data_IF_223314180386
#
_entry.id   IF_223314180386
#
_cell.length_a   1.000
_cell.length_b   1.000
_cell.length_c   1.000
_cell.angle_alpha   90.00
_cell.angle_beta   90.00
_cell.angle_gamma   90.00
#
_symmetry.space_group_name_H-M   'P 1'
#
loop_
_entity.id
_entity.type
_entity.pdbx_description
1 polymer ?
#
# COMPACT_ATOMS: atom_id res chain seq x y z
N UNK A 1 -35.74 -4.43 -41.48
CA UNK A 1 -34.39 -3.90 -40.88
C UNK A 1 -32.98 -4.93 -40.48
N UNK A 2 -31.92 -5.27 -41.01
CA UNK A 2 -31.07 -6.78 -41.24
C UNK A 2 -29.43 -6.07 -40.01
N UNK A 3 -29.58 -5.12 -39.90
CA UNK A 3 -28.76 -4.72 -38.58
C UNK A 3 -29.23 -3.11 -38.28
N UNK A 4 -28.86 -3.01 -37.48
CA UNK A 4 -28.46 -1.10 -36.65
C UNK A 4 -27.83 -1.44 -36.02
N UNK A 5 -27.19 0.34 -35.41
CA UNK A 5 -26.42 0.67 -34.32
C UNK A 5 -27.03 1.46 -33.04
N UNK A 6 -27.26 0.87 -31.77
CA UNK A 6 -27.17 1.98 -31.04
C UNK A 6 -25.99 2.46 -29.89
N UNK A 7 -25.74 3.70 -30.18
CA UNK A 7 -25.05 4.54 -29.01
C UNK A 7 -25.47 4.86 -27.20
N UNK A 8 -24.69 4.14 -26.86
CA UNK A 8 -25.14 4.12 -24.67
C UNK A 8 -23.43 5.03 -24.62
N UNK A 9 -24.24 6.22 -24.07
CA UNK A 9 -23.75 7.22 -23.43
C UNK A 9 -23.66 7.18 -22.09
N UNK A 10 -22.45 7.14 -21.21
CA UNK A 10 -23.37 6.73 -19.67
C UNK A 10 -23.42 8.12 -18.82
N UNK A 11 -23.60 9.28 -19.39
CA UNK A 11 -23.87 10.42 -19.02
C UNK A 11 -25.05 10.73 -19.35
N UNK A 12 -26.33 9.73 -19.34
CA UNK A 12 -27.52 10.08 -19.75
C UNK A 12 -28.39 10.24 -18.26
N UNK A 13 -29.70 10.64 -18.55
CA UNK A 13 -30.51 11.43 -17.59
C UNK A 13 -30.89 10.14 -16.46
N UNK A 14 -30.28 9.04 -15.99
CA UNK A 14 -30.93 7.89 -15.97
C UNK A 14 -30.13 8.28 -14.47
N UNK A 15 -31.18 8.20 -13.10
CA UNK A 15 -30.93 8.43 -11.65
C UNK A 15 -29.55 7.33 -11.40
N UNK A 16 -28.51 7.70 -10.73
CA UNK A 16 -27.57 6.76 -10.41
C UNK A 16 -26.54 6.61 -11.15
N UNK A 17 -26.32 6.74 -12.57
CA UNK A 17 -25.25 6.30 -13.66
C UNK A 17 -23.96 6.93 -13.26
N UNK A 18 -23.50 5.98 -13.61
CA UNK A 18 -21.91 5.93 -13.32
C UNK A 18 -20.90 5.74 -14.46
N UNK A 19 -19.84 6.45 -14.67
CA UNK A 19 -19.19 5.90 -16.30
C UNK A 19 -18.46 4.95 -16.41
N UNK A 20 -18.68 3.95 -15.10
CA UNK A 20 -18.48 2.66 -14.94
C UNK A 20 -19.90 1.54 -15.13
N UNK A 21 -20.66 2.23 -14.63
CA UNK A 21 -21.90 1.22 -14.63
C UNK A 21 -23.29 2.52 -14.45
N UNK A 22 -23.80 2.07 -15.44
CA UNK A 22 -25.24 2.77 -16.12
C UNK A 22 -25.92 2.09 -17.51
N UNK A 23 -26.99 2.79 -17.15
CA UNK A 23 -28.18 2.39 -17.75
C UNK A 23 -28.79 3.20 -18.61
N UNK A 24 -29.00 2.89 -20.15
CA UNK A 24 -29.59 3.92 -21.14
C UNK A 24 -31.05 3.40 -21.72
N UNK A 25 -31.74 4.10 -21.26
CA UNK A 25 -33.83 4.16 -21.56
C UNK A 25 -33.55 4.46 -23.09
N UNK A 26 -34.14 3.67 -24.21
CA UNK A 26 -34.54 3.51 -25.34
C UNK A 26 -35.36 4.67 -25.61
N UNK A 27 -35.27 5.47 -26.86
CA UNK A 27 -36.35 6.29 -27.01
C UNK A 27 -38.23 5.38 -27.28
N UNK A 28 -37.57 4.06 -27.89
CA UNK A 28 -38.81 3.15 -28.24
C UNK A 28 -37.91 1.74 -27.65
N UNK A 29 -39.16 0.96 -27.30
CA UNK A 29 -38.77 0.06 -26.71
C UNK A 29 -38.66 -1.52 -28.06
N UNK A 30 -37.70 -1.70 -27.72
CA UNK A 30 -37.36 -2.87 -29.47
C UNK A 30 -37.73 -3.73 -29.18
N UNK A 31 -38.42 -4.64 -30.29
CA UNK A 31 -39.15 -6.02 -30.26
C UNK A 31 -37.95 -7.03 -31.14
N UNK A 32 -38.02 -7.80 -31.27
CA UNK A 32 -36.67 -8.89 -31.59
C UNK A 32 -37.81 -10.02 -32.21
N UNK A 33 -38.73 -10.20 -33.49
CA UNK A 33 -39.15 -11.12 -33.91
C UNK A 33 -38.61 -12.37 -34.52
N UNK A 34 -36.91 -12.36 -34.27
CA UNK A 34 -36.38 -13.40 -34.83
C UNK A 34 -35.34 -13.76 -33.83
N UNK A 35 -34.26 -14.33 -34.32
CA UNK A 35 -33.06 -14.37 -33.37
C UNK A 35 -31.80 -12.88 -33.73
N UNK A 36 -31.51 -12.71 -32.94
CA UNK A 36 -30.75 -11.28 -33.22
C UNK A 36 -29.33 -11.62 -32.06
N UNK A 37 -28.51 -10.97 -33.12
CA UNK A 37 -26.73 -10.58 -32.43
C UNK A 37 -26.53 -9.75 -31.66
N UNK A 38 -25.67 -8.86 -30.92
CA UNK A 38 -25.53 -8.22 -30.60
C UNK A 38 -23.85 -7.86 -30.44
N UNK A 39 -23.25 -7.08 -30.43
CA UNK A 39 -22.22 -6.93 -30.48
C UNK A 39 -21.26 -5.27 -30.18
N UNK A 40 -20.37 -5.36 -29.73
CA UNK A 40 -19.89 -4.17 -28.90
C UNK A 40 -18.46 -3.30 -30.26
N UNK A 41 -18.97 -2.57 -31.04
CA UNK A 41 -17.98 -1.94 -32.53
C UNK A 41 -16.79 -0.73 -32.00
N UNK A 42 -17.63 0.00 -30.99
CA UNK A 42 -16.96 1.23 -30.44
C UNK A 42 -16.85 1.44 -29.20
N UNK A 43 -15.53 1.50 -28.42
CA UNK A 43 -15.63 2.25 -26.89
C UNK A 43 -15.14 3.70 -26.86
N UNK A 44 -15.44 4.46 -26.52
CA UNK A 44 -15.08 5.53 -25.81
C UNK A 44 -14.98 5.70 -24.13
N UNK A 45 -13.43 6.23 -23.94
CA UNK A 45 -13.51 6.08 -22.70
C UNK A 45 -12.66 7.27 -21.95
N UNK A 46 -12.29 7.69 -20.77
CA UNK A 46 -11.34 8.39 -20.31
C UNK A 46 -10.43 7.56 -19.74
N UNK A 47 -9.30 7.82 -19.72
CA UNK A 47 -8.05 7.37 -18.82
C UNK A 47 -7.89 8.06 -17.58
N UNK A 48 -8.99 8.26 -16.35
CA UNK A 48 -9.01 8.66 -15.72
C UNK A 48 -9.05 7.93 -13.98
N UNK A 49 -8.24 7.23 -13.96
CA UNK A 49 -8.24 6.33 -12.47
C UNK A 49 -6.43 6.46 -12.52
N UNK A 50 -6.13 6.18 -10.94
CA UNK A 50 -4.80 6.35 -10.94
C UNK A 50 -3.64 5.26 -10.96
N UNK A 51 -2.57 5.07 -11.58
CA UNK A 51 -2.00 3.55 -10.99
C UNK A 51 -2.00 2.95 -10.15
N UNK A 52 -1.71 3.98 -8.90
CA UNK A 52 -1.72 3.59 -7.66
C UNK A 52 -3.13 3.66 -7.05
N UNK A 53 -3.19 2.83 -6.14
CA UNK A 53 -4.50 3.36 -5.52
C UNK A 53 -5.54 3.13 -5.99
N UNK A 54 -5.68 2.45 -7.66
CA UNK A 54 -7.09 2.23 -8.12
C UNK A 54 -8.35 1.84 -7.42
N UNK A 55 -8.20 0.25 -7.11
CA UNK A 55 -9.13 -0.42 -6.10
C UNK A 55 -9.62 -0.12 -4.23
N UNK A 56 -7.84 0.29 -4.00
CA UNK A 56 -7.84 0.20 -2.55
C UNK A 56 -6.79 1.35 -2.04
N UNK A 57 -7.12 1.67 -0.93
CA UNK A 57 -6.31 2.72 -0.74
C UNK A 57 -4.48 1.79 0.14
N UNK A 58 -3.33 2.40 -0.34
CA UNK A 58 -2.39 1.83 -0.24
C UNK A 58 -1.31 2.20 1.05
N UNK A 59 -0.50 1.21 1.60
CA UNK A 59 0.20 1.53 2.53
C UNK A 59 1.05 0.35 2.66
N UNK A 60 2.57 1.17 3.62
CA UNK A 60 3.72 0.75 3.70
C UNK A 60 3.24 0.72 5.32
N UNK A 61 3.64 -0.48 5.92
CA UNK A 61 3.55 -1.08 7.70
C UNK A 61 4.67 -1.76 7.64
N UNK A 62 5.39 -0.39 8.60
CA UNK A 62 6.62 -0.76 9.09
C UNK A 62 6.46 -1.18 10.49
N UNK A 63 7.06 -2.97 11.16
CA UNK A 63 7.04 -3.51 12.58
C UNK A 63 8.42 -3.09 12.75
N UNK A 64 8.55 -2.66 13.51
CA UNK A 64 9.60 -1.79 14.75
C UNK A 64 10.43 -3.16 16.03
N UNK A 65 11.89 -3.24 15.66
CA UNK A 65 12.25 -4.29 16.83
C UNK A 65 11.83 -4.42 18.14
N UNK A 66 11.72 -3.08 18.51
CA UNK A 66 10.65 -2.54 19.69
C UNK A 66 9.86 -2.94 19.79
N UNK A 67 8.65 -3.11 18.86
CA UNK A 67 7.47 -3.42 19.15
C UNK A 67 6.54 -2.89 18.39
N UNK A 68 6.88 -1.41 18.45
CA UNK A 68 5.99 -0.38 18.06
C UNK A 68 5.61 -0.77 16.29
N UNK A 69 4.71 -0.30 15.65
CA UNK A 69 3.82 -0.41 14.44
C UNK A 69 3.58 1.03 13.79
N UNK A 70 4.25 1.51 12.50
CA UNK A 70 4.26 2.28 12.04
C UNK A 70 3.57 2.00 10.59
N UNK A 71 2.15 3.00 10.33
CA UNK A 71 1.66 2.31 8.91
C UNK A 71 1.53 3.77 8.46
N UNK A 72 2.22 3.86 7.05
CA UNK A 72 2.55 4.96 6.54
C UNK A 72 1.58 4.80 5.19
N UNK A 73 0.70 5.60 4.72
CA UNK A 73 -0.22 5.72 3.83
C UNK A 73 0.34 6.56 2.40
N UNK A 74 0.80 5.70 1.21
CA UNK A 74 1.27 6.11 -0.04
C UNK A 74 0.04 6.41 -0.57
N UNK A 75 0.08 7.50 -1.02
CA UNK A 75 -0.77 8.62 -2.03
C UNK A 75 -1.04 8.00 -3.41
N UNK A 76 -2.39 8.05 -3.63
CA UNK A 76 -2.75 7.24 -4.60
C UNK A 76 -2.50 8.12 -6.09
N UNK A 77 -1.99 7.99 -6.97
CA UNK A 77 -1.50 8.67 -7.91
C UNK A 77 -1.14 8.24 -9.50
N UNK A 78 -0.78 8.81 -10.29
CA UNK A 78 -0.54 8.75 -11.37
C UNK A 78 0.83 8.07 -11.63
N UNK A 79 1.63 6.64 -12.40
CA UNK A 79 3.04 6.63 -12.05
C UNK A 79 3.58 6.38 -13.58
N UNK A 80 4.50 7.92 -13.80
CA UNK A 80 4.54 7.44 -15.36
C UNK A 80 5.77 6.48 -15.74
N UNK A 81 6.82 6.58 -14.63
CA UNK A 81 7.57 6.03 -14.20
C UNK A 81 8.72 5.52 -12.96
N UNK A 82 8.99 4.29 -12.93
CA UNK A 82 9.57 3.73 -11.41
C UNK A 82 10.13 5.00 -10.59
N UNK A 83 10.65 5.93 -11.57
CA UNK A 83 11.73 6.78 -10.35
C UNK A 83 10.43 7.41 -9.76
N UNK A 84 9.35 8.26 -10.20
CA UNK A 84 8.54 8.51 -9.61
C UNK A 84 7.86 7.99 -8.26
N UNK A 85 7.40 6.67 -8.81
CA UNK A 85 7.18 5.48 -7.64
C UNK A 85 8.12 5.80 -6.82
N UNK A 86 8.93 5.62 -6.74
CA UNK A 86 10.32 5.66 -5.69
C UNK A 86 10.56 6.84 -5.12
N UNK A 87 10.41 8.06 -5.70
CA UNK A 87 10.42 9.45 -4.86
C UNK A 87 8.93 9.36 -3.99
N UNK A 88 7.71 9.09 -4.41
CA UNK A 88 6.89 8.61 -3.86
C UNK A 88 6.72 8.13 -2.53
N UNK A 89 7.09 6.79 -2.55
CA UNK A 89 7.32 6.09 -1.69
C UNK A 89 8.54 6.95 -0.28
N UNK A 90 9.88 7.55 -1.04
CA UNK A 90 11.06 8.43 -0.19
C UNK A 90 10.17 9.27 0.94
N UNK A 91 8.96 10.07 0.00
CA UNK A 91 8.34 10.91 0.34
C UNK A 91 7.52 10.14 1.87
N UNK A 92 6.44 9.07 1.39
CA UNK A 92 5.71 8.34 2.42
C UNK A 92 6.58 8.13 3.58
N UNK A 93 7.64 7.39 2.98
CA UNK A 93 8.36 7.10 4.21
C UNK A 93 9.14 8.10 5.37
N UNK A 94 9.19 9.58 5.03
CA UNK A 94 10.02 10.41 5.78
C UNK A 94 8.89 10.51 6.32
N UNK A 95 7.48 10.27 6.86
CA UNK A 95 6.39 10.66 7.44
C UNK A 95 6.16 9.48 8.33
N UNK A 96 7.29 9.43 9.37
CA UNK A 96 7.46 8.80 10.59
C UNK A 96 6.04 8.66 11.74
N UNK A 97 6.25 8.54 13.11
CA UNK A 97 5.58 8.43 14.06
C UNK A 97 5.75 9.32 15.37
N UNK A 98 5.86 10.86 15.10
CA UNK A 98 6.46 11.51 16.21
C UNK A 98 5.50 11.38 17.91
N UNK A 99 4.98 10.77 17.87
CA UNK A 99 4.49 10.27 18.98
C UNK A 99 5.11 8.98 19.69
N UNK A 100 5.32 8.55 18.71
CA UNK A 100 6.33 7.40 19.00
C UNK A 100 7.65 7.59 19.80
N UNK A 101 8.36 8.83 18.63
CA UNK A 101 9.71 9.98 19.13
C UNK A 101 9.37 10.49 20.23
N UNK A 102 8.44 10.93 20.77
CA UNK A 102 8.13 11.81 22.04
C UNK A 102 7.60 10.84 23.29
N UNK A 103 7.45 10.06 23.33
CA UNK A 103 7.17 9.15 24.12
C UNK A 103 8.77 8.43 24.36
N UNK A 104 9.56 8.23 23.15
CA UNK A 104 10.73 7.54 23.44
C UNK A 104 12.07 8.86 24.14
N UNK A 105 11.40 10.34 23.99
CA UNK A 105 11.98 11.21 24.77
C UNK A 105 11.86 11.08 26.12
N UNK A 106 10.96 10.89 26.07
CA UNK A 106 10.23 11.04 27.57
C UNK A 106 10.78 9.72 28.47
N UNK A 107 10.94 8.85 27.96
CA UNK A 107 11.60 7.71 28.67
C UNK A 107 13.27 7.60 28.31
N UNK A 108 13.91 8.49 27.28
CA UNK A 108 15.15 8.83 27.35
C UNK A 108 15.57 10.38 28.76
N UNK A 109 14.62 11.05 28.47
CA UNK A 109 15.17 11.96 29.78
C UNK A 109 14.83 11.03 31.18
N UNK A 110 13.95 10.62 31.55
CA UNK A 110 13.73 9.60 33.00
C UNK A 110 14.93 8.34 33.05
N UNK A 111 15.30 7.64 31.99
CA UNK A 111 16.55 7.29 32.24
C UNK A 111 17.64 8.04 32.38
N UNK A 112 18.22 9.10 31.72
CA UNK A 112 19.02 10.15 32.35
C UNK A 112 19.12 10.84 33.34
N UNK A 113 17.64 11.05 34.27
CA UNK A 113 17.46 11.26 35.43
C UNK A 113 17.51 10.30 36.87
N UNK A 114 17.65 8.96 36.04
CA UNK A 114 18.11 7.90 37.09
C UNK A 114 19.55 7.89 37.25
N UNK A 115 20.02 8.00 35.97
CA UNK A 115 21.45 8.27 35.76
C UNK A 115 22.61 8.86 36.57
N UNK A 116 21.65 10.64 36.72
CA UNK A 116 22.50 11.42 37.48
C UNK A 116 22.19 11.29 38.83
N UNK A 117 20.84 10.28 39.41
CA UNK A 117 20.73 9.84 40.91
C UNK A 117 21.23 8.92 41.35
N UNK A 118 21.59 7.78 40.71
CA UNK A 118 22.82 7.13 41.02
C UNK A 118 24.06 7.09 41.28
N UNK A 119 24.14 8.38 40.23
CA UNK A 119 25.84 9.39 40.56
C UNK A 119 26.10 10.45 41.91
N UNK A 120 24.99 10.55 42.25
CA UNK A 120 24.40 11.03 43.90
C UNK A 120 24.55 9.93 44.51
N UNK A 121 23.90 9.04 44.55
CA UNK A 121 24.11 7.93 45.41
C UNK A 121 25.29 7.19 45.54
N UNK A 122 26.30 7.08 44.57
CA UNK A 122 27.31 6.50 44.53
C UNK A 122 28.32 6.96 45.06
N UNK A 123 28.45 8.39 45.44
CA UNK A 123 28.97 9.69 45.88
C UNK A 123 28.67 9.70 47.18
N UNK A 124 27.68 9.45 47.71
CA UNK A 124 27.10 9.39 48.72
C UNK A 124 27.44 8.33 49.88
N UNK A 125 27.15 7.34 48.94
CA UNK A 125 28.01 5.26 49.72
C UNK A 125 29.57 5.72 50.12
N UNK A 126 30.36 6.21 49.11
CA UNK A 126 31.40 6.72 48.64
C UNK A 126 31.94 7.51 50.09
N UNK A 127 31.37 8.25 50.54
CA UNK A 127 31.79 8.99 51.47
C UNK A 127 31.44 8.65 52.65
N UNK A 128 29.91 7.82 52.79
CA UNK A 128 29.60 7.16 54.14
C UNK A 128 30.84 6.17 54.60
N UNK A 129 31.07 5.21 53.46
CA UNK A 129 32.15 4.18 53.37
C UNK A 129 33.69 4.66 54.05
N UNK A 130 34.26 5.97 53.72
CA UNK A 130 35.41 6.67 53.94
C UNK A 130 34.99 6.97 55.39
N UNK A 131 34.07 7.76 55.51
CA UNK A 131 33.91 8.24 57.15
C UNK A 131 34.10 7.04 58.17
N UNK A 132 33.11 6.00 58.25
CA UNK A 132 33.05 4.87 58.70
C UNK A 132 34.38 4.22 58.44
N UNK A 133 35.39 4.31 57.98
CA UNK A 133 36.54 3.13 57.79
C UNK A 133 37.67 4.50 58.56
N UNK A 134 37.08 5.81 58.45
CA UNK A 134 38.17 6.48 59.28
C UNK A 134 38.05 6.63 61.00
N UNK A 135 36.71 5.94 61.46
CA UNK A 135 36.26 5.98 62.52
C UNK A 135 36.92 4.62 62.98
N UNK A 136 36.77 3.35 62.08
CA UNK A 136 37.27 2.57 62.39
C UNK A 136 39.14 2.57 62.70
N UNK A 137 39.78 2.89 62.03
CA UNK A 137 41.29 3.18 61.50
C UNK A 137 41.65 4.10 62.85
N UNK A 138 40.63 4.84 63.46
CA UNK A 138 40.97 5.37 64.58
C UNK A 138 40.66 4.66 66.15
N UNK A 139 40.16 3.66 66.10
CA UNK A 139 39.57 2.09 67.12
C UNK A 139 40.31 1.31 66.77
N UNK A 140 41.13 1.05 65.92
CA UNK A 140 41.94 -0.21 65.83
C UNK A 140 43.27 -0.61 65.17
N UNK A 141 44.35 -1.36 65.30
CA UNK A 141 45.45 -1.07 64.55
C UNK A 141 45.55 -2.46 63.61
N UNK A 142 45.81 -2.24 62.35
CA UNK A 142 45.62 -2.93 61.04
C UNK A 142 44.33 -3.43 60.49
N UNK A 143 43.83 -3.56 59.60
CA UNK A 143 44.46 -4.07 58.00
C UNK A 143 43.78 -3.90 56.81
N UNK A 144 44.52 -3.07 55.83
CA UNK A 144 44.38 -2.25 54.85
C UNK A 144 43.35 -3.23 54.03
N UNK A 145 41.57 -3.19 54.56
CA UNK A 145 41.04 -3.78 53.30
C UNK A 145 40.88 -3.03 52.36
N UNK A 146 40.48 -3.32 51.38
CA UNK A 146 40.39 -2.16 49.81
C UNK A 146 39.34 -1.59 49.49
N UNK A 147 39.70 -0.14 50.28
CA UNK A 147 37.80 0.53 49.53
C UNK A 147 37.87 0.70 48.54
N UNK A 148 36.43 0.40 48.23
CA UNK A 148 35.98 0.48 46.80
C UNK A 148 35.68 1.82 46.07
N UNK A 149 36.35 1.98 44.78
CA UNK A 149 36.26 3.53 44.33
C UNK A 149 34.96 3.83 44.36
N UNK A 150 34.97 4.88 44.15
CA UNK A 150 33.66 5.82 43.64
C UNK A 150 33.26 5.19 42.09
N UNK A 151 33.78 4.95 41.43
CA UNK A 151 33.35 4.08 40.03
C UNK A 151 32.98 2.83 40.24
N UNK A 152 34.07 2.10 41.38
CA UNK A 152 33.09 0.69 40.69
C UNK A 152 31.70 0.53 41.93
N UNK A 153 31.58 1.14 42.82
CA UNK A 153 30.29 1.61 43.50
C UNK A 153 29.25 2.08 42.10
N UNK A 154 29.26 2.92 41.64
CA UNK A 154 28.20 3.65 40.19
C UNK A 154 28.21 2.40 39.59
N UNK A 155 29.66 1.60 38.93
CA UNK A 155 29.27 0.43 38.11
C UNK A 155 28.38 -1.07 38.38
N UNK A 156 28.38 -0.73 39.86
CA UNK A 156 27.47 -2.11 40.33
C UNK A 156 26.32 -1.76 40.06
N UNK A 157 26.15 -0.12 40.90
CA UNK A 157 24.61 0.13 40.97
C UNK A 157 23.96 0.59 39.53
N UNK A 158 24.63 0.87 38.40
CA UNK A 158 24.27 0.98 37.36
C UNK A 158 23.98 -0.35 36.64
N UNK A 159 24.85 -1.47 37.17
CA UNK A 159 24.50 -3.23 36.39
C UNK A 159 23.34 -3.16 37.00
N UNK A 160 23.09 -3.48 38.34
CA UNK A 160 21.55 -3.66 39.36
C UNK A 160 20.31 -3.10 38.23
N UNK A 161 20.29 -1.31 38.16
CA UNK A 161 19.41 -0.63 37.50
C UNK A 161 19.34 -1.06 36.56
N UNK A 162 20.14 -1.48 35.40
CA UNK A 162 20.31 -1.62 33.71
C UNK A 162 19.81 -3.01 33.89
N UNK A 163 20.09 -3.64 35.05
CA UNK A 163 18.99 -5.12 34.88
C UNK A 163 17.93 -4.71 35.50
N UNK A 164 16.69 -3.75 35.78
CA UNK A 164 16.01 -3.67 36.40
C UNK A 164 14.90 -3.26 35.34
N UNK A 165 15.43 -2.63 34.33
CA UNK A 165 14.39 -2.24 33.04
C UNK A 165 14.03 -3.01 32.48
N UNK A 166 12.93 -2.87 31.55
CA UNK A 166 12.26 -3.24 30.76
C UNK A 166 12.89 -3.85 29.82
N UNK A 167 12.54 -5.01 29.16
CA UNK A 167 13.05 -5.50 28.04
C UNK A 167 13.45 -4.74 26.59
N UNK A 168 11.95 -3.93 26.03
CA UNK A 168 12.13 -3.01 25.49
C UNK A 168 13.12 -1.98 25.16
N UNK A 169 13.42 -0.73 26.69
CA UNK A 169 14.70 -0.55 26.62
C UNK A 169 15.64 -1.24 26.99
N UNK A 170 16.17 -2.19 27.87
CA UNK A 170 17.09 -2.79 27.43
C UNK A 170 17.53 -3.13 26.01
N UNK A 171 16.86 -3.44 24.93
CA UNK A 171 16.88 -3.89 23.71
C UNK A 171 17.30 -2.38 22.98
N UNK A 172 16.20 -1.00 23.08
CA UNK A 172 16.68 0.23 22.64
C UNK A 172 17.94 0.60 23.43
N UNK A 173 18.88 0.50 24.23
CA UNK A 173 19.69 1.01 24.82
C UNK A 173 21.44 -0.28 24.36
N UNK A 174 20.93 -1.80 24.46
CA UNK A 174 22.18 -2.55 24.02
C UNK A 174 22.33 -2.37 22.57
N UNK A 175 21.72 -1.79 21.26
CA UNK A 175 22.00 -2.17 20.35
C UNK A 175 22.45 -0.86 19.46
N UNK A 176 22.10 0.70 19.75
CA UNK A 176 22.19 1.64 18.93
C UNK A 176 22.07 2.92 19.91
N UNK A 177 21.28 2.80 21.19
CA UNK A 177 21.08 4.15 21.91
C UNK A 177 19.80 4.90 21.66
N UNK A 178 19.51 5.39 22.05
CA UNK A 178 17.64 6.00 22.10
C UNK A 178 18.01 6.88 20.70
N UNK A 179 19.11 7.95 20.90
CA UNK A 179 18.95 8.95 19.91
C UNK A 179 19.00 8.36 17.85
N UNK A 180 19.44 7.19 17.69
CA UNK A 180 18.82 6.51 16.46
C UNK A 180 17.83 6.16 16.33
N UNK A 181 17.05 5.53 17.24
CA UNK A 181 15.69 4.81 17.25
C UNK A 181 14.63 6.36 16.83
N UNK A 182 14.66 7.82 17.73
CA UNK A 182 14.78 8.42 17.83
C UNK A 182 14.44 9.14 16.30
N UNK A 183 15.50 8.97 15.84
CA UNK A 183 15.64 9.46 14.18
C UNK A 183 14.51 8.24 12.85
N UNK A 184 14.86 7.13 13.40
CA UNK A 184 13.80 5.97 12.83
C UNK A 184 12.37 6.26 12.95
N UNK A 185 12.02 6.35 14.40
CA UNK A 185 10.33 6.91 14.43
C UNK A 185 9.97 8.14 13.71
N UNK A 186 10.99 9.08 13.89
CA UNK A 186 10.51 10.11 12.85
C UNK A 186 10.61 9.79 11.30
N UNK A 187 11.19 8.74 10.96
CA UNK A 187 11.70 9.02 9.39
C UNK A 187 11.83 7.63 9.55
N UNK A 188 10.94 6.57 8.55
CA UNK A 188 10.83 5.32 8.43
C UNK A 188 11.96 5.27 7.68
N UNK A 189 12.12 6.10 6.37
CA UNK A 189 13.00 5.96 5.13
C UNK A 189 14.52 5.65 5.53
N UNK A 190 15.03 5.89 6.66
CA UNK A 190 16.74 6.00 7.43
C UNK A 190 16.51 5.01 7.28
N UNK A 191 15.69 3.85 8.11
CA UNK A 191 15.63 1.80 8.03
C UNK A 191 14.85 0.89 7.14
N UNK A 192 14.13 1.86 6.31
CA UNK A 192 13.30 1.06 5.24
C UNK A 192 13.52 1.77 3.83
N UNK A 193 14.09 1.56 3.16
CA UNK A 193 13.74 2.12 1.84
C UNK A 193 13.46 1.86 0.62
N UNK A 194 12.75 2.37 -0.19
CA UNK A 194 12.89 1.38 -1.77
C UNK A 194 13.79 2.12 -2.61
N UNK A 195 14.27 1.47 -3.58
CA UNK A 195 15.39 1.93 -4.63
C UNK A 195 15.04 1.12 -5.75
N UNK A 196 15.12 1.72 -7.11
CA UNK A 196 14.82 1.67 -8.29
C UNK A 196 16.11 1.12 -9.15
N UNK A 197 16.76 -0.07 -9.84
CA UNK A 197 17.60 0.03 -10.23
C UNK A 197 17.24 -0.09 -11.76
N UNK A 198 17.33 1.00 -12.38
CA UNK A 198 17.18 1.13 -13.75
C UNK A 198 18.26 -0.11 -14.73
N UNK A 199 19.42 -0.02 -14.39
CA UNK A 199 19.99 -0.93 -15.27
C UNK A 199 19.63 -2.62 -15.49
N UNK A 200 19.02 -3.56 -14.05
CA UNK A 200 18.60 -4.24 -14.07
C UNK A 200 16.56 -4.57 -13.83
N UNK A 201 16.04 -2.90 -14.17
CA UNK A 201 14.72 -2.88 -14.07
C UNK A 201 13.84 -3.72 -12.67
N UNK A 202 14.68 -3.37 -11.66
CA UNK A 202 14.05 -3.54 -10.75
C UNK A 202 13.74 -2.88 -9.49
N UNK A 203 12.94 -2.93 -8.71
CA UNK A 203 13.29 -2.21 -7.06
C UNK A 203 13.84 -3.26 -6.43
N UNK A 204 13.95 -2.46 -5.22
CA UNK A 204 14.90 -3.62 -4.30
C UNK A 204 14.09 -2.72 -2.56
N UNK A 205 13.95 -3.65 -1.98
CA UNK A 205 13.96 -3.18 -0.34
C UNK A 205 15.20 -3.29 0.40
N UNK A 206 15.79 -1.96 0.76
CA UNK A 206 16.47 -2.00 2.03
C UNK A 206 15.88 -2.04 3.57
N UNK A 207 16.35 -3.16 4.38
CA UNK A 207 15.59 -3.22 5.57
C UNK A 207 16.95 -3.36 6.45
N UNK A 208 16.90 -1.88 7.21
CA UNK A 208 18.05 -2.30 8.92
C UNK A 208 17.62 -2.85 9.92
N UNK A 209 17.84 -3.98 9.61
CA UNK A 209 17.49 -5.03 10.64
C UNK A 209 17.58 -4.94 12.33
N UNK A 210 18.52 -3.92 12.76
CA UNK A 210 18.71 -3.33 13.84
C UNK A 210 17.35 -2.77 14.65
N UNK A 211 16.90 -1.72 13.65
CA UNK A 211 15.56 -1.21 13.76
C UNK A 211 14.34 -1.73 13.36
N UNK A 212 14.06 -2.38 12.12
CA UNK A 212 13.07 -3.13 11.52
C UNK A 212 13.09 -4.72 11.81
N UNK A 213 12.00 -4.87 12.05
CA UNK A 213 11.34 -6.50 12.43
C UNK A 213 10.98 -6.89 10.97
N UNK A 214 10.01 -6.34 10.62
CA UNK A 214 9.33 -6.49 9.36
C UNK A 214 8.58 -5.54 8.61
N UNK A 215 8.72 -5.49 7.09
CA UNK A 215 8.20 -4.25 6.43
C UNK A 215 6.86 -5.28 5.91
N UNK A 216 5.69 -4.28 6.14
CA UNK A 216 4.68 -5.02 4.85
C UNK A 216 3.68 -4.37 4.26
N UNK A 217 3.69 -4.30 2.48
CA UNK A 217 2.93 -3.56 1.73
C UNK A 217 1.68 -4.37 1.31
N UNK A 218 0.74 -3.23 0.87
CA UNK A 218 -0.90 -4.07 0.30
C UNK A 218 0.01 -4.41 -1.38
N UNK A 219 -1.17 -5.38 -1.49
CA UNK A 219 -1.20 -6.18 -2.67
C UNK A 219 -0.70 -5.58 -3.82
N UNK A 220 -1.85 -4.46 -4.43
CA UNK A 220 -1.23 -3.50 -5.29
C UNK A 220 0.27 -3.41 -5.05
N UNK A 221 0.82 -2.41 -4.61
CA UNK A 221 1.91 -2.04 -4.17
C UNK A 221 3.38 -3.16 -4.11
N UNK A 222 2.90 -3.89 -3.89
CA UNK A 222 3.37 -5.26 -3.94
C UNK A 222 3.79 -5.65 -5.79
N UNK A 223 2.99 -5.68 -5.96
CA UNK A 223 2.47 -5.89 -7.22
C UNK A 223 3.10 -5.02 -8.40
N UNK A 224 2.95 -3.83 -8.36
CA UNK A 224 3.29 -2.45 -9.15
C UNK A 224 4.89 -3.05 -8.84
N UNK A 225 5.19 -2.98 -7.38
CA UNK A 225 6.96 -3.05 -7.34
C UNK A 225 7.77 -4.53 -7.64
N UNK A 226 6.83 -5.24 -8.22
CA UNK A 226 7.46 -6.58 -8.75
C UNK A 226 7.51 -7.36 -7.76
N UNK A 227 7.33 -7.41 -5.95
CA UNK A 227 8.14 -8.53 -5.40
C UNK A 227 6.89 -9.43 -5.64
N UNK A 228 7.03 -10.54 -5.25
CA UNK A 228 6.34 -12.05 -5.60
C UNK A 228 5.55 -12.05 -3.63
N UNK A 229 5.60 -11.30 -2.61
CA UNK A 229 5.45 -11.56 -1.16
C UNK A 229 5.01 -9.98 -0.54
N UNK A 230 4.49 -9.36 0.04
CA UNK A 230 3.61 -8.45 0.63
C UNK A 230 4.18 -8.63 2.08
N UNK A 231 4.74 -9.35 2.60
CA UNK A 231 5.63 -9.53 3.81
C UNK A 231 6.75 -9.59 3.66
N UNK A 232 8.12 -8.42 3.82
CA UNK A 232 9.21 -8.43 3.47
C UNK A 232 10.05 -8.21 4.93
N UNK A 233 10.79 -9.21 5.33
CA UNK A 233 11.33 -9.25 6.67
C UNK A 233 12.76 -9.13 6.65
N UNK A 234 13.72 -9.01 5.72
CA UNK A 234 14.77 -8.54 5.14
C UNK A 234 15.41 -7.70 3.70
N UNK A 235 16.29 -6.98 3.65
CA UNK A 235 16.71 -6.48 1.96
C UNK A 235 16.76 -7.59 0.98
N UNK A 236 15.41 -7.00 0.25
CA UNK A 236 15.33 -8.23 -0.97
C UNK A 236 14.97 -7.35 -2.07
N UNK A 237 15.57 -7.87 -3.18
CA UNK A 237 15.37 -7.65 -5.19
C UNK A 237 14.35 -7.70 -5.28
N UNK A 238 13.20 -7.65 -5.82
CA UNK A 238 12.27 -7.99 -6.53
C UNK A 238 11.92 -8.60 -7.83
N UNK A 239 11.57 -10.36 -7.78
CA UNK A 239 11.73 -10.50 -8.50
C UNK A 239 11.02 -10.57 -10.09
N UNK A 240 9.77 -9.29 -10.05
CA UNK A 240 9.61 -9.09 -11.62
C UNK A 240 9.59 -7.39 -12.04
N UNK A 241 9.72 -6.77 -12.91
CA UNK A 241 9.89 -5.61 -13.75
C UNK A 241 8.81 -4.98 -12.90
N UNK A 242 9.06 -3.41 -12.65
CA UNK A 242 7.68 -2.94 -12.08
C UNK A 242 6.48 -3.04 -13.26
N UNK A 243 5.77 -2.56 -12.76
CA UNK A 243 4.18 -2.79 -14.15
C UNK A 243 3.85 -1.16 -13.30
N UNK A 244 3.47 0.14 -13.90
CA UNK A 244 3.58 1.03 -13.71
C UNK A 244 2.21 1.12 -14.14
N UNK A 245 1.05 -0.03 -15.14
CA UNK A 245 0.00 -0.02 -15.31
C UNK A 245 -1.06 -0.36 -13.61
N UNK A 246 -0.05 -0.29 -13.15
CA UNK A 246 -1.06 -0.79 -11.89
C UNK A 246 -1.81 -2.31 -11.77
N UNK A 247 -1.74 -2.80 -12.85
CA UNK A 247 -2.41 -4.11 -12.61
C UNK A 247 -3.23 -4.17 -13.28
N UNK A 248 -3.68 -3.12 -14.29
CA UNK A 248 -5.22 -2.65 -14.55
C UNK A 248 -4.87 -2.45 -16.21
N UNK A 249 -4.89 -3.61 -16.92
CA UNK A 249 -4.40 -3.59 -18.49
C UNK A 249 -5.59 -3.84 -19.06
N UNK A 250 -6.98 -4.17 -18.99
CA UNK A 250 -7.76 -4.23 -19.33
C UNK A 250 -9.15 -4.12 -18.71
N UNK A 251 -10.33 -3.79 -19.40
CA UNK A 251 -11.43 -3.52 -18.90
C UNK A 251 -12.14 -5.01 -19.34
N UNK A 252 -13.33 -5.96 -18.56
CA UNK A 252 -14.29 -6.15 -19.56
C UNK A 252 -15.41 -5.82 -18.84
N UNK A 253 -16.15 -5.33 -20.36
CA UNK A 253 -17.68 -5.08 -20.32
C UNK A 253 -18.54 -6.09 -20.54
N UNK A 254 -19.07 -5.71 -19.02
CA UNK A 254 -20.72 -6.64 -19.27
C UNK A 254 -21.73 -5.57 -19.86
N UNK A 255 -22.83 -6.62 -20.12
CA UNK A 255 -24.29 -6.39 -20.37
C UNK A 255 -25.22 -7.47 -19.49
N UNK A 256 -25.24 -7.25 -18.75
CA UNK A 256 -26.08 -7.88 -17.79
C UNK A 256 -28.14 -7.98 -18.60
N UNK A 257 -28.15 -9.08 -18.79
CA UNK A 257 -29.45 -9.48 -19.01
C UNK A 257 -29.92 -9.27 -20.52
N UNK A 258 -28.70 -8.99 -21.36
CA UNK A 258 -28.98 -8.72 -22.70
C UNK A 258 -28.45 -9.77 -23.56
N UNK A 259 -27.35 -10.36 -22.93
CA UNK A 259 -26.70 -12.09 -23.84
C UNK A 259 -26.46 -12.53 -22.62
N UNK A 260 -26.53 -13.78 -23.33
CA UNK A 260 -26.20 -15.03 -22.93
C UNK A 260 -25.01 -15.09 -21.59
N UNK A 261 -24.42 -15.44 -20.44
CA UNK A 261 -23.38 -15.77 -19.97
C UNK A 261 -22.71 -16.48 -20.52
N UNK A 262 -21.37 -16.22 -20.64
CA UNK A 262 -20.09 -17.09 -20.96
C UNK A 262 -19.21 -17.28 -20.06
N UNK A 263 -18.21 -18.61 -20.47
CA UNK A 263 -17.41 -18.66 -19.56
C UNK A 263 -16.11 -18.09 -19.55
N UNK A 264 -15.83 -17.20 -18.49
CA UNK A 264 -14.45 -16.44 -18.16
C UNK A 264 -13.61 -16.77 -17.27
N UNK A 265 -12.67 -17.32 -17.51
CA UNK A 265 -11.59 -18.08 -16.41
C UNK A 265 -12.51 -19.56 -15.63
N UNK A 266 -12.57 -19.04 -14.29
CA UNK A 266 -13.29 -19.79 -13.25
C UNK A 266 -14.84 -19.20 -12.98
N UNK A 267 -15.04 -18.31 -13.77
CA UNK A 267 -16.99 -17.88 -13.65
C UNK A 267 -17.26 -17.58 -14.87
N UNK A 268 -18.83 -17.66 -15.06
CA UNK A 268 -19.67 -17.22 -16.02
C UNK A 268 -20.32 -15.76 -15.74
N UNK A 269 -20.33 -15.61 -16.41
CA UNK A 269 -20.39 -13.64 -16.99
C UNK A 269 -21.10 -13.59 -18.26
N UNK A 270 -21.69 -12.08 -18.35
CA UNK A 270 -22.59 -11.41 -19.23
C UNK A 270 -21.19 -10.43 -20.12
N UNK A 271 -20.48 -11.06 -20.32
CA UNK A 271 -19.26 -9.94 -21.48
C UNK A 271 -19.48 -9.69 -22.60
N UNK A 272 -19.48 -8.97 -23.04
CA UNK A 272 -19.67 -8.31 -24.20
C UNK A 272 -18.32 -8.09 -25.06
N UNK A 273 -17.20 -8.08 -24.10
CA UNK A 273 -15.93 -7.98 -24.79
C UNK A 273 -14.87 -7.38 -23.38
N UNK A 274 -13.52 -8.16 -23.69
CA UNK A 274 -12.52 -7.70 -23.15
C UNK A 274 -11.58 -6.61 -23.66
N UNK A 275 -11.83 -5.69 -23.08
CA UNK A 275 -10.69 -4.34 -24.26
C UNK A 275 -9.82 -4.11 -23.48
N UNK A 276 -8.52 -4.14 -24.20
CA UNK A 276 -7.55 -3.53 -23.99
C UNK A 276 -7.49 -1.73 -23.32
N UNK A 277 -6.97 -2.01 -22.52
CA UNK A 277 -6.24 -0.37 -21.98
C UNK A 277 -5.27 0.58 -22.62
N UNK A 278 -5.31 1.57 -23.38
CA UNK A 278 -4.63 2.17 -24.27
C UNK A 278 -4.30 3.93 -23.70
N UNK A 279 -3.36 4.33 -24.29
CA UNK A 279 -3.25 5.82 -24.36
C UNK A 279 -2.89 6.23 -22.90
N UNK A 280 -2.51 7.28 -22.69
CA UNK A 280 -1.84 7.82 -21.43
C UNK A 280 -3.21 8.48 -20.75
N UNK A 281 -2.33 8.73 -19.17
CA UNK A 281 -3.87 9.38 -18.33
C UNK A 281 -3.93 10.53 -18.91
N UNK A 282 -5.40 10.73 -18.52
CA UNK A 282 -6.29 11.73 -18.77
C UNK A 282 -6.54 11.79 -20.11
N UNK A 283 -6.01 10.74 -21.22
CA UNK A 283 -6.53 11.16 -22.33
C UNK A 283 -8.10 10.08 -22.66
N UNK A 284 -8.73 10.61 -23.97
CA UNK A 284 -10.16 10.38 -24.11
C UNK A 284 -9.17 9.52 -25.36
N UNK A 285 -10.14 7.95 -25.19
CA UNK A 285 -9.20 6.80 -26.01
C UNK A 285 -11.10 6.46 -26.67
N UNK A 286 -10.65 6.35 -27.76
CA UNK A 286 -11.56 5.69 -28.80
C UNK A 286 -10.89 4.11 -29.32
N UNK A 287 -11.43 3.45 -29.06
CA UNK A 287 -11.10 1.65 -29.67
C UNK A 287 -12.14 1.66 -30.94
N UNK A 288 -12.25 1.06 -31.67
CA UNK A 288 -12.44 0.87 -32.99
C UNK A 288 -12.62 -0.92 -33.22
N UNK A 289 -13.25 -1.59 -32.99
CA UNK A 289 -12.95 -2.97 -33.50
C UNK A 289 -13.21 -3.65 -34.51
N UNK A 290 -12.37 -3.93 -35.19
CA UNK A 290 -12.28 -4.33 -36.82
C UNK A 290 -13.13 -5.48 -36.69
N UNK A 291 -12.66 -7.14 -36.32
CA UNK A 291 -13.32 -8.14 -35.24
C UNK A 291 -14.29 -7.66 -34.79
N UNK A 292 -15.73 -7.96 -35.08
CA UNK A 292 -16.12 -7.12 -33.95
C UNK A 292 -16.88 -9.09 -33.34
N UNK A 293 -17.12 -9.19 -31.73
CA UNK A 293 -17.99 -10.32 -31.20
C UNK A 293 -19.10 -10.49 -31.16
N UNK A 294 -19.69 -11.42 -31.28
CA UNK A 294 -21.36 -11.48 -31.53
C UNK A 294 -21.73 -12.52 -30.69
N UNK A 295 -22.75 -11.64 -29.69
CA UNK A 295 -23.37 -12.45 -28.61
C UNK A 295 -24.88 -12.72 -29.23
N UNK A 296 -25.71 -13.94 -28.94
CA UNK A 296 -27.04 -14.26 -29.14
C UNK A 296 -27.84 -13.27 -28.33
N UNK A 297 -28.32 -12.48 -28.17
CA UNK A 297 -29.61 -11.79 -27.84
C UNK A 297 -30.73 -12.46 -26.41
N UNK A 298 -30.46 -12.62 -25.34
CA UNK A 298 -31.24 -13.47 -24.58
C UNK A 298 -32.59 -13.25 -24.14
N UNK A 299 -32.85 -11.40 -24.25
CA UNK A 299 -34.53 -11.13 -24.86
C UNK A 299 -35.08 -10.38 -26.13
N UNK A 300 -36.50 -11.12 -26.20
CA UNK A 300 -37.09 -10.09 -27.21
C UNK A 300 -37.80 -8.98 -27.23
N UNK A 301 -37.13 -8.09 -26.19
CA UNK A 301 -37.70 -6.98 -25.76
C UNK A 301 -36.96 -6.38 -24.94
N UNK A 302 -36.23 -5.28 -25.58
CA UNK A 302 -35.64 -4.08 -24.72
C UNK A 302 -35.73 -2.58 -24.77
N UNK A 303 -36.02 -2.46 -23.82
CA UNK A 303 -36.40 -0.96 -22.90
C UNK A 303 -35.11 0.16 -23.06
N UNK A 304 -34.57 -1.13 -22.13
CA UNK A 304 -33.31 0.02 -21.06
C UNK A 304 -31.87 -1.55 -21.34
N UNK A 305 -31.20 -0.88 -21.46
CA UNK A 305 -29.54 -2.12 -21.81
C UNK A 305 -29.10 -1.29 -20.42
N UNK A 306 -27.88 -2.25 -19.29
CA UNK A 306 -27.44 -2.25 -18.37
C UNK A 306 -25.77 -2.27 -18.51
N UNK A 307 -25.11 -1.51 -18.75
CA UNK A 307 -23.30 -2.04 -19.19
C UNK A 307 -23.08 -1.77 -17.78
N UNK A 308 -22.01 -2.34 -17.94
CA UNK A 308 -21.16 -2.21 -16.29
C UNK A 308 -19.40 -2.69 -17.06
N UNK A 309 -18.64 -1.47 -16.34
CA UNK A 309 -17.47 -1.45 -17.10
C UNK A 309 -16.29 -2.17 -15.46
N UNK A 310 -15.41 -3.08 -15.68
CA UNK A 310 -15.02 -4.27 -14.51
C UNK A 310 -13.73 -4.50 -15.03
N UNK A 311 -12.75 -4.24 -13.66
CA UNK A 311 -11.50 -4.68 -13.73
C UNK A 311 -11.43 -6.08 -14.33
N UNK A 312 -10.12 -6.96 -14.84
CA UNK A 312 -10.03 -8.55 -13.99
C UNK A 312 -10.36 -9.25 -13.55
N UNK A 313 -10.41 -8.49 -12.24
CA UNK A 313 -10.34 -9.18 -10.71
C UNK A 313 -12.09 -8.69 -11.02
N UNK A 314 -13.02 -8.49 -11.80
CA UNK A 314 -14.37 -7.92 -11.41
C UNK A 314 -14.94 -7.05 -10.63
N UNK A 315 -14.02 -5.95 -10.05
CA UNK A 315 -14.68 -5.35 -9.44
C UNK A 315 -14.94 -3.87 -10.52
N UNK A 316 -15.48 -3.07 -10.23
CA UNK A 316 -15.98 -1.55 -10.77
C UNK A 316 -14.82 -1.02 -10.90
N UNK A 317 -14.50 -0.26 -12.36
CA UNK A 317 -13.51 0.09 -12.75
C UNK A 317 -13.68 1.76 -11.97
N UNK A 318 -12.87 2.15 -10.85
CA UNK A 318 -13.29 3.39 -10.97
C UNK A 318 -12.61 4.83 -11.19
N UNK A 319 -13.21 5.19 -12.30
CA UNK A 319 -13.21 6.40 -13.24
C UNK A 319 -13.81 7.56 -12.44
N UNK A 320 -12.35 8.59 -11.94
CA UNK A 320 -12.63 9.59 -11.47
C UNK A 320 -13.61 11.09 -11.93
N UNK A 321 -12.79 10.90 -13.56
CA UNK A 321 -14.16 11.89 -13.48
C UNK A 321 -14.57 11.36 -15.64
N UNK A 322 -14.55 11.99 -16.67
CA UNK A 322 -14.70 11.97 -17.68
C UNK A 322 -16.50 11.13 -17.94
N UNK A 323 -16.59 10.98 -19.41
CA UNK A 323 -17.81 10.11 -20.06
C UNK A 323 -17.51 9.01 -20.65
N UNK A 324 -18.14 7.64 -20.67
CA UNK A 324 -18.17 6.73 -21.61
C UNK A 324 -19.22 6.28 -22.50
N UNK A 325 -18.87 5.71 -23.69
CA UNK A 325 -19.95 6.31 -24.60
C UNK A 325 -19.35 4.29 -25.70
N UNK A 326 -20.42 3.82 -25.65
CA UNK A 326 -20.19 2.45 -26.40
C UNK A 326 -21.40 2.48 -27.39
N UNK A 327 -20.91 2.24 -28.57
CA UNK A 327 -21.10 1.73 -29.98
C UNK A 327 -21.86 0.19 -29.90
N UNK A 328 -22.91 -0.44 -29.72
CA UNK A 328 -23.57 -1.81 -30.34
C UNK A 328 -23.87 -1.78 -31.52
N UNK A 329 -23.33 -2.95 -32.24
CA UNK A 329 -23.88 -3.28 -33.45
C UNK A 329 -25.57 -4.64 -32.95
N UNK A 330 -26.59 -4.51 -33.81
CA UNK A 330 -27.60 -5.65 -33.33
C UNK A 330 -27.36 -6.05 -35.24
N UNK A 331 -27.25 -7.58 -34.84
CA UNK A 331 -27.36 -8.04 -36.28
C UNK A 331 -28.78 -8.94 -36.22
N UNK A 332 -29.25 -9.37 -37.02
CA UNK A 332 -30.36 -10.38 -37.11
C UNK A 332 -29.29 -11.36 -37.88
N UNK A 333 -29.64 -12.62 -37.41
CA UNK A 333 -29.32 -14.32 -37.67
C UNK A 333 -29.47 -13.94 -39.61
N UNK A 334 -28.03 -14.48 -40.40
CA UNK A 334 -28.92 -14.68 -41.64
C UNK A 334 -29.39 -15.70 -41.64
N UNK A 335 -29.20 -16.85 -41.45
CA UNK A 335 -29.63 -18.76 -41.17
C UNK A 335 -31.27 -18.71 -41.28
N UNK A 336 -31.96 -17.69 -40.81
CA UNK A 336 -33.50 -17.67 -41.48
C UNK A 336 -33.95 -16.32 -41.52
#
# INVERSE_FOLDING_TARGET
MTSFYIILPSNTNVDGNRTNSFRVRLPRKLQFNSEWYVGLTVMVYPHSWPSIGTSTDQFVTVTWQSGEVVRVAVPSGNLTNPQQLKESLDRSLSEGCETFAENLRVTEMEYKKQLKELKTKSKEVYNRQKEEKRIELNATEIQEEHLKSENEIYEGLLSDFNSSLDENTKKLLSETGFEPWLQVYRKPGIACAFDFHSYKNRFSLFVGRKYVKKVEITEQLAYILGFDKTVLNESTIAKFMPDMSGGVSSFHVYAPGLIEPMVIGDVTAPVLRIVTIRGKQDEIIEEQFLSVQYHKLLVKEIAEILIEIRTAGGVLMPFQYGTCTLTLHFKKSAYF
#
